data_IF_849892565337
#
_entry.id   IF_849892565337
#
_cell.length_a   1.000
_cell.length_b   1.000
_cell.length_c   1.000
_cell.angle_alpha   90.00
_cell.angle_beta   90.00
_cell.angle_gamma   90.00
#
_symmetry.space_group_name_H-M   'P 1'
#
loop_
_entity.id
_entity.type
_entity.pdbx_description
1 polymer ?
#
# COMPACT_ATOMS: atom_id res chain seq x y z
N UNK A 1 -11.95 -2.40 2.84
CA UNK A 1 -11.21 -0.95 4.32
C UNK A 1 -10.82 0.31 2.89
N UNK A 2 -11.64 1.84 3.25
CA UNK A 2 -11.54 3.14 2.14
C UNK A 2 -11.58 4.05 3.33
N UNK A 3 -10.77 4.14 4.25
CA UNK A 3 -11.16 5.15 4.94
C UNK A 3 -9.28 5.75 4.80
N UNK A 4 -9.12 7.27 3.90
CA UNK A 4 -7.86 7.75 4.11
C UNK A 4 -7.16 7.59 3.21
N UNK A 5 -7.21 6.85 1.80
CA UNK A 5 -6.10 6.12 1.20
C UNK A 5 -5.00 5.34 1.51
N UNK A 6 -5.54 4.63 2.44
CA UNK A 6 -4.39 3.76 2.65
C UNK A 6 -6.01 2.31 3.10
N UNK A 7 -5.35 1.19 2.98
CA UNK A 7 -5.94 0.02 3.40
C UNK A 7 -5.35 -0.71 4.43
N UNK A 8 -5.97 -0.66 5.15
CA UNK A 8 -5.59 -1.29 7.09
C UNK A 8 -6.29 -3.02 6.50
N UNK A 9 -5.22 -4.24 7.37
CA UNK A 9 -5.87 -5.19 7.49
C UNK A 9 -5.73 -5.40 8.64
N UNK A 10 -6.56 -5.80 9.56
CA UNK A 10 -6.73 -6.19 11.18
C UNK A 10 -6.40 -7.32 11.52
N UNK A 11 -5.83 -8.04 11.37
CA UNK A 11 -5.29 -9.67 11.45
C UNK A 11 -6.46 -10.67 10.55
N UNK A 12 -6.96 -10.32 9.24
CA UNK A 12 -7.92 -11.05 8.74
C UNK A 12 -7.04 -12.28 7.83
N UNK A 13 -5.54 -12.15 7.56
CA UNK A 13 -5.01 -12.95 7.16
C UNK A 13 -4.02 -13.65 8.10
N UNK A 14 -3.26 -13.30 9.05
CA UNK A 14 -2.81 -14.28 10.05
C UNK A 14 -2.79 -12.93 11.36
N UNK A 15 -2.97 -14.12 12.60
CA UNK A 15 -3.46 -13.47 13.50
C UNK A 15 -2.34 -12.39 14.82
N UNK A 16 -0.68 -13.08 13.79
CA UNK A 16 0.30 -12.51 14.36
C UNK A 16 1.09 -11.60 13.78
N UNK A 17 0.49 -10.69 12.50
CA UNK A 17 0.80 -9.71 12.28
C UNK A 17 -0.11 -8.42 11.26
N UNK A 18 0.05 -7.52 11.33
CA UNK A 18 -0.95 -6.78 11.11
C UNK A 18 -0.28 -5.68 9.29
N UNK A 19 -1.19 -5.52 8.69
CA UNK A 19 -0.59 -5.13 7.35
C UNK A 19 -1.03 -3.38 7.07
N UNK A 20 -0.73 -3.16 6.57
CA UNK A 20 -1.04 -1.66 6.12
C UNK A 20 -0.54 -1.37 5.05
N UNK A 21 -1.48 -0.53 3.88
CA UNK A 21 -0.70 -1.05 2.40
C UNK A 21 -1.67 0.28 1.99
N UNK A 22 -1.32 0.40 0.81
CA UNK A 22 -1.31 2.43 0.09
C UNK A 22 -1.57 1.87 -1.37
N UNK A 23 -2.56 1.90 -2.65
CA UNK A 23 -2.94 1.58 -4.03
C UNK A 23 -1.87 2.80 -4.55
N UNK A 24 -1.00 2.29 -5.72
CA UNK A 24 -0.25 2.85 -6.32
C UNK A 24 -0.71 2.79 -7.17
N UNK A 25 -1.08 4.46 -8.29
CA UNK A 25 -1.86 5.23 -9.05
C UNK A 25 -0.55 5.47 -10.36
N UNK A 26 -0.70 5.55 -11.54
CA UNK A 26 -0.50 6.34 -12.50
C UNK A 26 -1.48 7.12 -13.23
N UNK A 27 -1.25 8.49 -13.18
CA UNK A 27 -2.40 9.32 -13.88
C UNK A 27 -3.99 8.44 -13.77
N UNK A 28 -4.32 7.97 -12.38
CA UNK A 28 -5.37 7.97 -11.84
C UNK A 28 -5.37 6.90 -12.09
N UNK A 29 -4.88 5.78 -12.79
CA UNK A 29 -5.43 4.05 -12.96
C UNK A 29 -4.25 3.97 -11.76
N UNK A 30 -5.36 2.65 -11.38
CA UNK A 30 -4.77 2.05 -10.00
C UNK A 30 -3.53 0.66 -11.13
N UNK A 31 -2.64 0.54 -9.97
CA UNK A 31 -1.82 -0.43 -11.03
C UNK A 31 -1.30 -1.81 -10.25
N UNK A 32 -0.79 -0.99 -8.63
CA UNK A 32 -0.67 -1.65 -7.61
C UNK A 32 -0.74 -1.91 -6.31
N UNK A 33 -0.40 -2.09 -5.30
CA UNK A 33 -0.11 -1.87 -4.07
C UNK A 33 0.98 -2.13 -3.33
N UNK A 34 1.45 -0.91 -2.64
CA UNK A 34 2.84 -1.49 -1.55
C UNK A 34 2.27 -1.53 -0.19
N UNK A 35 2.96 -2.75 0.51
CA UNK A 35 2.01 -2.71 2.09
C UNK A 35 3.75 -2.94 2.93
N UNK A 36 3.45 -2.52 3.75
CA UNK A 36 4.19 -2.81 5.45
C UNK A 36 3.54 -4.06 5.88
N UNK A 37 3.94 -5.25 6.65
CA UNK A 37 3.78 -5.97 7.27
C UNK A 37 4.61 -5.85 9.13
N UNK A 38 3.93 -6.06 9.90
CA UNK A 38 4.46 -5.70 10.90
C UNK A 38 4.05 -6.67 12.16
N UNK A 39 4.87 -7.53 13.30
CA UNK A 39 4.25 -8.04 14.38
C UNK A 39 3.33 -7.43 15.20
N UNK A 40 2.46 -8.26 15.57
CA UNK A 40 1.20 -7.28 16.49
C UNK A 40 1.99 -7.08 17.44
N UNK A 41 2.73 -7.35 18.33
CA UNK A 41 3.34 -7.11 19.51
C UNK A 41 4.36 -5.80 19.34
N UNK A 42 4.58 -5.50 18.11
CA UNK A 42 5.48 -4.04 17.66
C UNK A 42 4.62 -3.20 17.10
N UNK A 43 3.57 -3.40 16.87
CA UNK A 43 2.44 -2.67 16.30
C UNK A 43 1.75 -1.32 17.02
N UNK A 44 2.71 -0.69 17.82
CA UNK A 44 2.22 0.27 18.66
C UNK A 44 1.42 1.17 18.05
N UNK A 45 0.47 2.01 18.64
CA UNK A 45 0.26 3.40 17.86
C UNK A 45 1.22 4.41 17.31
N UNK A 46 2.10 4.74 17.88
CA UNK A 46 2.98 5.34 17.25
C UNK A 46 3.57 4.56 15.68
N UNK A 47 3.92 3.51 16.03
CA UNK A 47 4.86 2.75 14.88
C UNK A 47 3.68 2.76 13.73
N UNK A 48 2.51 2.74 14.21
CA UNK A 48 1.39 2.62 12.98
C UNK A 48 1.42 3.94 12.40
N UNK A 49 1.05 4.95 13.29
CA UNK A 49 1.17 6.13 12.58
C UNK A 49 2.92 6.47 12.01
N UNK A 50 3.57 6.59 12.33
CA UNK A 50 4.97 6.26 11.32
C UNK A 50 4.91 5.44 10.13
N UNK A 51 4.29 4.24 9.85
CA UNK A 51 4.18 3.25 8.84
C UNK A 51 2.95 3.61 7.74
N UNK A 52 2.27 4.48 8.58
CA UNK A 52 1.01 4.96 7.29
C UNK A 52 1.67 6.08 6.74
N UNK A 53 2.52 7.32 7.49
CA UNK A 53 3.46 8.15 6.68
C UNK A 53 4.43 7.47 6.21
N UNK A 54 5.37 6.55 6.36
CA UNK A 54 5.94 5.76 5.12
C UNK A 54 5.37 5.86 4.06
N UNK A 55 4.25 4.52 4.18
CA UNK A 55 3.43 4.68 3.41
C UNK A 55 3.16 5.56 1.98
N UNK A 56 2.33 6.78 2.70
CA UNK A 56 1.91 8.00 2.15
C UNK A 56 3.33 8.51 1.42
N UNK A 57 4.13 8.53 2.44
CA UNK A 57 5.40 9.20 1.24
C UNK A 57 5.93 8.50 0.17
N UNK A 58 6.29 7.64 0.41
CA UNK A 58 6.39 6.25 -0.92
C UNK A 58 5.78 6.46 -1.54
N UNK A 59 4.38 6.48 -1.68
CA UNK A 59 3.45 6.37 -2.66
C UNK A 59 3.78 7.77 -3.41
N UNK A 60 3.60 8.40 -2.75
CA UNK A 60 3.76 9.96 -3.48
C UNK A 60 5.08 10.02 -4.71
N UNK A 61 6.37 9.27 -4.01
CA UNK A 61 7.69 9.51 -4.69
C UNK A 61 7.38 8.65 -5.34
N UNK A 62 6.40 6.95 -5.61
CA UNK A 62 7.10 6.75 -6.61
C UNK A 62 5.98 6.48 -7.46
N UNK A 63 4.51 7.37 -7.06
CA UNK A 63 3.54 8.05 -8.16
C UNK A 63 4.20 8.98 -9.09
N UNK A 64 4.91 9.98 -8.68
CA UNK A 64 5.79 10.94 -9.00
C UNK A 64 6.60 10.68 -10.15
N UNK A 65 7.72 9.07 -10.26
CA UNK A 65 8.58 8.49 -10.71
C UNK A 65 7.35 7.99 -11.99
N UNK A 66 6.60 7.20 -11.90
CA UNK A 66 5.18 6.78 -12.40
C UNK A 66 5.07 7.09 -14.04
N UNK A 67 4.92 8.70 -13.33
CA UNK A 67 3.87 9.87 -13.94
C UNK A 67 4.93 10.36 -14.99
N UNK A 68 6.70 10.18 -15.03
CA UNK A 68 7.26 10.38 -15.76
C UNK A 68 7.34 9.72 -17.27
N UNK A 69 6.95 7.97 -16.88
CA UNK A 69 7.00 6.95 -17.84
C UNK A 69 6.22 6.67 -18.56
N UNK A 70 6.01 5.93 -19.44
CA UNK A 70 4.89 6.03 -20.44
C UNK A 70 4.16 5.36 -19.32
N UNK A 71 2.55 4.73 -19.92
CA UNK A 71 1.51 4.28 -19.24
C UNK A 71 2.07 2.88 -19.29
N UNK A 72 1.85 2.40 -17.89
CA UNK A 72 2.35 0.83 -17.88
C UNK A 72 0.99 -0.09 -17.88
N UNK A 73 0.99 -0.89 -18.69
CA UNK A 73 -0.10 -1.92 -19.00
C UNK A 73 0.26 -3.43 -18.49
N UNK A 74 -0.10 -2.99 -17.27
CA UNK A 74 0.12 -4.32 -15.86
C UNK A 74 -1.30 -5.18 -17.15
N UNK A 75 -0.61 -6.40 -18.12
CA UNK A 75 -1.80 -7.48 -18.08
C UNK A 75 -2.00 -7.66 -16.76
N UNK A 76 -3.28 -7.97 -15.81
CA UNK A 76 -4.02 -9.09 -15.63
C UNK A 76 -3.88 -10.52 -16.48
N UNK A 77 -2.65 -10.88 -16.61
CA UNK A 77 -2.54 -12.59 -17.16
C UNK A 77 -4.05 -13.23 -15.99
N UNK A 78 -5.36 -13.09 -16.74
CA UNK A 78 -6.55 -14.06 -16.02
C UNK A 78 -5.69 -15.47 -16.24
N UNK A 79 -5.43 -16.03 -15.20
CA UNK A 79 -5.22 -17.37 -15.53
C UNK A 79 -6.34 -17.86 -14.65
N UNK A 80 -7.39 -18.29 -15.52
CA UNK A 80 -8.59 -19.44 -15.36
C UNK A 80 -7.71 -20.33 -14.74
#
# INVERSE_FOLDING_TARGET
>A
ARVNGYAFDNREINEETVCYAVALKQRNKTLAAISISIPVFRATKEKIADVTRILLNARSRIEQELNTLQDINIGIDSHH
#
